data_IF_816484450686
#
_entry.id   IF_816484450686
#
_cell.length_a   1.000
_cell.length_b   1.000
_cell.length_c   1.000
_cell.angle_alpha   90.00
_cell.angle_beta   90.00
_cell.angle_gamma   90.00
#
_symmetry.space_group_name_H-M   'P 1'
#
loop_
_entity.id
_entity.type
_entity.pdbx_description
1 polymer ?
#
# COMPACT_ATOMS: atom_id res chain seq x y z
N UNK A 1 25.29 1.20 -23.46
CA UNK A 1 24.16 1.71 -22.42
C UNK A 1 25.54 2.99 -21.57
N UNK A 2 26.40 3.07 -20.60
CA UNK A 2 27.16 3.69 -19.92
C UNK A 2 27.83 4.49 -20.81
N UNK A 3 28.02 4.38 -21.53
CA UNK A 3 28.23 5.90 -23.16
C UNK A 3 27.16 5.99 -23.54
N UNK A 4 26.14 5.65 -23.29
CA UNK A 4 25.15 6.63 -24.27
C UNK A 4 24.28 7.81 -23.24
N UNK A 5 24.80 7.48 -21.89
CA UNK A 5 23.71 8.17 -20.84
C UNK A 5 24.60 9.29 -20.31
N UNK A 6 24.62 10.08 -20.23
CA UNK A 6 25.43 11.18 -18.64
C UNK A 6 25.16 10.72 -17.59
N UNK A 7 26.71 11.28 -17.13
CA UNK A 7 27.30 10.61 -15.75
C UNK A 7 26.23 10.71 -14.69
N UNK A 8 25.41 11.54 -14.68
CA UNK A 8 24.54 12.12 -13.66
C UNK A 8 23.16 11.04 -13.49
N UNK A 9 22.95 10.14 -14.21
CA UNK A 9 22.14 9.09 -14.50
C UNK A 9 22.30 8.13 -13.26
N UNK A 10 23.84 7.87 -13.28
CA UNK A 10 24.34 7.08 -11.96
C UNK A 10 25.30 7.58 -10.98
N UNK A 11 25.78 8.85 -11.03
CA UNK A 11 26.30 9.10 -10.14
C UNK A 11 24.96 10.10 -9.10
N UNK A 12 23.85 10.83 -9.31
CA UNK A 12 22.85 11.56 -8.69
C UNK A 12 21.86 9.80 -7.86
N UNK A 13 21.80 10.27 -6.47
CA UNK A 13 21.21 9.27 -5.49
C UNK A 13 19.96 9.32 -5.64
N UNK A 14 19.35 7.81 -6.20
CA UNK A 14 18.20 7.27 -6.59
C UNK A 14 17.05 7.63 -6.11
N UNK A 15 16.57 9.24 -5.96
CA UNK A 15 15.53 9.93 -5.28
C UNK A 15 14.20 9.45 -5.93
N UNK A 16 13.40 8.66 -5.12
CA UNK A 16 12.28 7.85 -5.36
C UNK A 16 11.42 9.16 -6.05
N UNK A 17 10.60 8.81 -6.62
CA UNK A 17 9.13 9.69 -7.07
C UNK A 17 7.76 9.23 -6.41
N UNK A 18 8.09 9.58 -5.07
CA UNK A 18 6.70 9.30 -4.14
C UNK A 18 5.00 9.50 -5.06
N UNK A 19 4.84 8.21 -5.26
CA UNK A 19 3.45 7.96 -5.94
C UNK A 19 2.24 8.52 -5.33
N UNK A 20 1.36 9.84 -5.58
CA UNK A 20 0.39 10.51 -4.78
C UNK A 20 -0.63 9.51 -4.41
N UNK A 21 -0.62 8.50 -4.27
CA UNK A 21 -1.87 6.83 -3.93
C UNK A 21 -3.09 7.72 -3.38
N UNK A 22 -2.90 9.29 -2.73
CA UNK A 22 -4.18 9.12 -2.01
C UNK A 22 -5.11 10.45 -2.74
N UNK A 23 -4.29 11.00 -4.32
CA UNK A 23 -5.20 11.22 -5.63
C UNK A 23 -6.00 9.80 -6.09
N UNK A 24 -5.47 9.17 -6.00
CA UNK A 24 -6.27 7.74 -6.68
C UNK A 24 -6.81 6.46 -5.66
N UNK A 25 -7.58 7.32 -4.51
CA UNK A 25 -8.11 6.58 -3.91
C UNK A 25 -9.66 6.72 -4.40
N UNK A 26 -10.33 6.06 -5.38
CA UNK A 26 -11.73 6.47 -6.38
C UNK A 26 -12.62 4.65 -5.86
N UNK A 27 -13.89 4.87 -6.35
CA UNK A 27 -14.45 3.53 -5.87
C UNK A 27 -14.04 2.13 -6.02
N UNK A 28 -13.21 2.19 -6.87
CA UNK A 28 -12.75 1.35 -7.30
C UNK A 28 -11.62 0.24 -6.93
N UNK A 29 -10.92 1.55 -6.22
CA UNK A 29 -9.33 1.47 -5.43
C UNK A 29 -10.00 0.50 -4.19
N UNK A 30 -10.94 1.42 -3.56
CA UNK A 30 -12.25 1.12 -2.07
C UNK A 30 -12.52 -0.34 -1.85
N UNK A 31 -13.17 -0.46 -3.49
CA UNK A 31 -13.90 -1.76 -3.34
C UNK A 31 -12.60 -2.81 -3.11
N UNK A 32 -11.56 -2.57 -4.49
CA UNK A 32 -10.69 -3.49 -4.13
C UNK A 32 -9.68 -3.77 -2.92
N UNK A 33 -9.72 -2.78 -1.91
CA UNK A 33 -8.94 -2.60 -0.89
C UNK A 33 -9.76 -3.56 0.20
N UNK A 34 -11.15 -3.25 0.62
CA UNK A 34 -12.58 -3.83 1.12
C UNK A 34 -12.22 -5.42 0.66
N UNK A 35 -11.97 -5.66 -0.67
CA UNK A 35 -12.35 -7.16 -1.19
C UNK A 35 -10.31 -8.19 -0.74
N UNK A 36 -9.41 -7.25 -0.70
CA UNK A 36 -8.45 -8.02 -0.66
C UNK A 36 -7.94 -8.17 1.26
N UNK A 37 -8.35 -6.91 2.17
CA UNK A 37 -8.25 -7.05 3.08
C UNK A 37 -9.41 -6.89 4.29
N UNK A 38 -10.55 -7.85 3.59
CA UNK A 38 -11.71 -8.01 4.61
C UNK A 38 -12.69 -9.02 3.95
N UNK A 39 -13.20 -8.89 3.11
CA UNK A 39 -14.07 -9.90 2.44
C UNK A 39 -13.09 -10.72 1.49
N UNK A 40 -11.85 -11.42 1.00
CA UNK A 40 -11.28 -12.36 0.64
C UNK A 40 -9.91 -12.26 1.10
N UNK A 41 -9.50 -11.40 2.63
CA UNK A 41 -8.59 -11.41 3.17
C UNK A 41 -7.51 -13.20 3.11
N UNK A 42 -6.11 -13.35 2.47
CA UNK A 42 -5.39 -14.50 2.76
C UNK A 42 -5.26 -14.84 4.25
N UNK A 43 -4.99 -16.14 4.58
CA UNK A 43 -5.10 -16.46 6.11
C UNK A 43 -3.70 -16.17 6.84
N UNK A 44 -2.65 -16.35 5.31
CA UNK A 44 -1.37 -15.89 5.96
C UNK A 44 -1.50 -14.42 5.99
N UNK A 45 -2.20 -13.76 5.87
CA UNK A 45 -2.22 -12.25 6.49
C UNK A 45 -2.68 -12.31 7.82
N UNK A 46 -4.02 -12.57 8.24
CA UNK A 46 -3.91 -13.36 9.69
C UNK A 46 -3.29 -13.64 10.43
N UNK A 47 -2.25 -14.61 10.19
CA UNK A 47 -1.20 -15.18 10.68
C UNK A 47 -0.11 -13.58 11.23
N UNK A 48 -0.33 -12.73 10.67
CA UNK A 48 0.51 -11.34 10.60
C UNK A 48 0.25 -10.55 11.12
N UNK A 49 -1.25 -9.85 11.39
CA UNK A 49 -1.72 -8.90 11.67
C UNK A 49 -3.21 -9.38 12.37
N UNK A 50 -3.80 -9.10 13.60
CA UNK A 50 -5.43 -9.04 13.80
C UNK A 50 -6.39 -8.19 12.95
N UNK A 51 -7.36 -9.28 12.82
CA UNK A 51 -8.44 -8.74 12.11
C UNK A 51 -8.65 -7.10 12.55
N UNK A 52 -8.96 -6.81 13.76
CA UNK A 52 -9.35 -5.61 13.98
C UNK A 52 -8.36 -4.28 13.72
N UNK A 53 -7.12 -4.82 13.74
CA UNK A 53 -5.63 -4.00 13.79
C UNK A 53 -5.85 -3.74 12.23
N UNK A 54 -6.37 -4.83 11.20
CA UNK A 54 -6.42 -4.70 9.62
C UNK A 54 -7.67 -3.83 9.18
N UNK A 55 -8.51 -4.03 9.94
CA UNK A 55 -9.99 -2.95 9.87
C UNK A 55 -9.87 -1.85 10.13
N UNK A 56 -9.02 -0.89 11.05
CA UNK A 56 -8.96 -0.13 11.54
C UNK A 56 -7.82 0.05 10.64
N UNK A 57 -6.90 -0.22 10.18
CA UNK A 57 -5.88 0.00 9.06
C UNK A 57 -6.65 0.41 7.65
N UNK A 58 -7.78 -0.54 7.30
CA UNK A 58 -8.68 -0.26 5.87
C UNK A 58 -9.34 0.84 6.08
N UNK A 59 -9.82 1.42 7.52
CA UNK A 59 -10.61 2.29 7.82
C UNK A 59 -10.32 3.82 7.35
N UNK A 60 -9.37 3.60 8.52
CA UNK A 60 -7.93 5.05 8.55
C UNK A 60 -7.28 5.05 6.81
N UNK A 61 -7.30 4.11 6.41
CA UNK A 61 -6.69 4.58 5.09
C UNK A 61 -7.12 4.98 3.98
N UNK A 62 -8.76 4.59 3.98
CA UNK A 62 -9.68 5.10 3.12
C UNK A 62 -10.18 6.30 3.02
N UNK A 63 -10.84 6.88 4.64
CA UNK A 63 -11.11 7.93 4.93
C UNK A 63 -10.40 8.86 5.30
N UNK A 64 -9.24 9.12 5.36
CA UNK A 64 -8.28 10.25 5.91
C UNK A 64 -7.91 10.77 4.53
N UNK A 65 -8.74 12.04 4.69
CA UNK A 65 -8.58 12.76 3.85
C UNK A 65 -7.83 14.06 4.14
N UNK A 66 -7.50 14.40 4.94
CA UNK A 66 -6.33 15.36 5.46
C UNK A 66 -5.52 14.94 6.70
N UNK A 67 -4.29 15.48 6.51
CA UNK A 67 -3.26 15.33 7.63
C UNK A 67 -3.99 15.61 8.93
N UNK A 68 -2.98 14.94 9.75
CA UNK A 68 -3.33 15.12 11.19
C UNK A 68 -1.98 14.92 11.89
N UNK A 69 -1.97 15.80 13.53
CA UNK A 69 -0.51 15.60 13.59
C UNK A 69 -0.31 13.70 14.34
N UNK A 70 -0.99 13.19 13.97
CA UNK A 70 -0.35 11.79 14.21
C UNK A 70 0.18 10.68 12.73
N UNK A 71 -0.91 11.34 11.95
CA UNK A 71 0.12 10.61 10.38
C UNK A 71 -0.91 11.37 9.49
N UNK A 72 0.31 11.69 8.71
CA UNK A 72 -0.02 12.31 7.12
C UNK A 72 -0.88 11.19 6.29
N UNK A 73 -1.68 11.88 5.41
CA UNK A 73 -2.64 11.58 3.84
C UNK A 73 -1.53 10.25 3.94
N UNK A 74 -0.48 10.99 3.35
CA UNK A 74 0.32 10.19 2.70
C UNK A 74 0.99 8.80 3.28
N UNK A 75 1.24 8.72 4.41
CA UNK A 75 1.40 7.39 5.20
C UNK A 75 0.47 6.33 5.13
N UNK A 76 -0.65 7.02 5.25
CA UNK A 76 -1.95 6.20 5.49
C UNK A 76 -2.63 5.68 4.21
N UNK A 77 -2.37 6.05 2.91
CA UNK A 77 -2.14 5.28 1.62
C UNK A 77 -1.42 5.09 1.37
N UNK A 78 0.06 4.94 1.75
CA UNK A 78 0.63 4.05 1.35
C UNK A 78 0.96 2.44 2.25
N UNK A 79 0.78 2.66 3.41
CA UNK A 79 0.39 2.11 4.50
C UNK A 79 -0.70 0.69 3.89
N UNK A 80 -1.28 1.71 2.96
CA UNK A 80 -2.96 0.67 2.75
C UNK A 80 -2.54 0.27 1.64
N UNK A 81 -1.55 0.62 0.70
CA UNK A 81 -0.91 0.27 -0.58
C UNK A 81 -0.54 -1.03 -0.67
N UNK A 82 0.71 -0.84 0.55
CA UNK A 82 1.46 -2.13 0.52
C UNK A 82 1.19 -3.10 1.58
N UNK A 83 -0.03 -2.69 2.42
CA UNK A 83 -0.84 -4.16 2.83
C UNK A 83 -1.74 -4.78 1.63
N UNK A 84 -2.32 -3.95 0.79
CA UNK A 84 -2.95 -4.94 -0.25
C UNK A 84 -2.39 -5.52 -1.59
N UNK A 85 -1.15 -5.05 -1.42
CA UNK A 85 -0.18 -5.76 -2.35
C UNK A 85 0.53 -7.22 -1.71
N UNK A 86 0.69 -6.97 -0.50
CA UNK A 86 1.21 -8.29 0.36
C UNK A 86 0.07 -8.97 0.63
N UNK A 87 -1.01 -8.77 0.72
CA UNK A 87 -2.76 -9.82 0.30
C UNK A 87 -2.45 -10.17 -1.08
N UNK A 88 -2.62 -9.38 -1.98
CA UNK A 88 -2.36 -9.70 -3.58
C UNK A 88 -1.08 -10.93 -3.58
N UNK A 89 -0.25 -10.70 -3.02
CA UNK A 89 1.42 -11.88 -3.34
C UNK A 89 0.59 -13.11 -2.85
N UNK A 90 0.17 -12.62 -1.24
CA UNK A 90 -0.12 -14.19 -0.72
C UNK A 90 -1.76 -14.82 -0.82
N UNK A 91 -2.47 -14.10 -1.71
CA UNK A 91 -3.17 -14.84 -3.00
C UNK A 91 -2.70 -15.29 -3.51
N UNK A 92 -1.70 -14.55 -4.54
CA UNK A 92 -1.50 -15.38 -5.83
C UNK A 92 -0.13 -16.53 -5.67
N UNK A 93 0.56 -16.57 -4.44
CA UNK A 93 1.34 -17.97 -4.04
C UNK A 93 0.87 -19.01 -3.15
N UNK A 94 -0.69 -18.44 -2.77
CA UNK A 94 -1.32 -19.61 -1.86
C UNK A 94 -0.68 -19.60 -0.38
N UNK A 95 0.20 -18.61 0.00
CA UNK A 95 0.80 -18.48 1.63
C UNK A 95 -0.15 -18.77 2.56
N UNK A 96 -0.23 -19.97 2.90
CA UNK A 96 -0.75 -20.01 4.21
C UNK A 96 0.18 -20.28 5.14
N UNK A 97 0.25 -19.81 6.49
CA UNK A 97 1.17 -20.11 7.81
C UNK A 97 1.08 -20.99 8.86
#
# INVERSE_FOLDING_TARGET
MRRELPPVVFDHPKTGFSIPLHRFQNAAYAALARELLADQAPDGLHALLAPPALQRLLTQGLARQTDDVESSVFRASHQLWALMQLAGWLRRFRVAC
#
